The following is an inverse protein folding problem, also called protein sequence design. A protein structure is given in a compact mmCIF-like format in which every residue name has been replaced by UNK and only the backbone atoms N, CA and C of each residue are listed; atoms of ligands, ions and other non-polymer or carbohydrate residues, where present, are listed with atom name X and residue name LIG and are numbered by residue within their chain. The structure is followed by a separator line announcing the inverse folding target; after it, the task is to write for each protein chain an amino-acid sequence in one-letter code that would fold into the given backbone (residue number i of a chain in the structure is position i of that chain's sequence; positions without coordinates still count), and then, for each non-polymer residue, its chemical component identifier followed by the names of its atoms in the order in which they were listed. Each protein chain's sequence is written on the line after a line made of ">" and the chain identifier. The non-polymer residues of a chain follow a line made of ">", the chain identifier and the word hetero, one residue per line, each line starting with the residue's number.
data_IF_785287980411
#
_entry.id   IF_785287980411
#
_cell.length_a   1.000
_cell.length_b   1.000
_cell.length_c   1.000
_cell.angle_alpha   90.00
_cell.angle_beta   90.00
_cell.angle_gamma   90.00
#
_symmetry.space_group_name_H-M   'P 1'
#
loop_
_entity.id
_entity.type
_entity.pdbx_description
1 polymer ?
#
# COMPACT_ATOMS: atom_id res chain seq x y z
N UNK A 1 29.29 -15.60 23.79
CA UNK A 1 28.75 -16.54 22.33
C UNK A 1 27.23 -16.04 22.59
N UNK A 2 27.06 -15.36 21.74
CA UNK A 2 25.83 -14.86 21.04
C UNK A 2 24.63 -15.73 20.56
N UNK A 3 23.69 -16.36 20.93
CA UNK A 3 23.21 -17.32 20.58
C UNK A 3 22.70 -16.83 18.75
N UNK A 4 23.35 -17.35 17.55
CA UNK A 4 22.94 -17.01 16.57
C UNK A 4 21.73 -17.48 16.09
N UNK A 5 21.00 -16.83 16.17
CA UNK A 5 19.33 -17.12 15.45
C UNK A 5 19.46 -16.84 14.35
N UNK A 6 19.14 -18.46 14.09
CA UNK A 6 18.64 -19.24 12.79
C UNK A 6 17.38 -18.32 12.38
N UNK A 7 18.01 -17.23 11.07
CA UNK A 7 16.94 -17.66 10.50
C UNK A 7 16.21 -18.57 9.79
N UNK A 8 15.06 -18.84 9.83
CA UNK A 8 14.09 -20.16 9.46
C UNK A 8 14.02 -19.61 8.06
N UNK A 9 15.33 -20.17 7.41
CA UNK A 9 14.98 -20.68 5.71
C UNK A 9 13.90 -21.50 4.86
N UNK A 10 12.69 -21.53 5.75
CA UNK A 10 11.68 -22.40 5.27
C UNK A 10 10.61 -21.85 4.16
N UNK A 11 10.66 -22.51 3.35
CA UNK A 11 9.88 -22.41 2.30
C UNK A 11 7.97 -21.95 2.64
N UNK A 12 7.43 -21.37 2.42
CA UNK A 12 5.83 -21.28 3.17
C UNK A 12 5.02 -21.33 1.70
N UNK A 13 4.40 -22.15 1.45
CA UNK A 13 3.89 -22.59 0.43
C UNK A 13 2.27 -22.17 0.65
N UNK A 14 1.58 -22.27 1.51
CA UNK A 14 0.70 -21.52 1.82
C UNK A 14 0.28 -21.32 3.31
N UNK A 15 -0.86 -20.35 3.43
CA UNK A 15 -0.89 -19.53 4.66
C UNK A 15 -2.65 -19.57 4.60
N UNK A 16 -3.02 -19.74 5.94
CA UNK A 16 -4.40 -19.64 6.23
C UNK A 16 -4.73 -17.88 6.85
N UNK A 17 -6.30 -17.95 7.07
CA UNK A 17 -7.05 -16.50 7.23
C UNK A 17 -5.79 -15.93 8.69
N UNK A 18 -5.73 -16.81 9.25
CA UNK A 18 -5.09 -15.94 10.76
C UNK A 18 -3.89 -15.57 10.36
N UNK A 19 -3.16 -16.37 9.41
CA UNK A 19 -1.99 -15.73 9.13
C UNK A 19 -1.49 -14.36 8.61
N UNK A 20 -2.83 -14.56 7.77
CA UNK A 20 -3.20 -13.57 6.56
C UNK A 20 -3.44 -12.49 7.66
N UNK A 21 -4.56 -12.72 8.71
CA UNK A 21 -4.78 -11.37 9.08
C UNK A 21 -3.53 -10.80 10.46
N UNK A 22 -2.30 -11.99 10.83
CA UNK A 22 -1.05 -11.55 11.48
C UNK A 22 0.21 -10.68 10.64
N UNK A 23 -0.09 -11.20 8.71
CA UNK A 23 0.07 -9.86 8.25
C UNK A 23 -0.02 -8.52 8.23
N UNK A 24 -1.20 -8.30 8.23
CA UNK A 24 -2.33 -7.04 8.02
C UNK A 24 -1.56 -6.01 9.44
N UNK A 25 -1.68 -7.28 10.69
CA UNK A 25 -1.28 -6.32 11.62
C UNK A 25 0.06 -5.99 11.97
N UNK A 26 1.33 -6.98 11.25
CA UNK A 26 2.64 -6.42 11.15
C UNK A 26 2.68 -5.18 10.19
N UNK A 27 2.03 -5.09 9.32
CA UNK A 27 1.94 -4.45 8.08
C UNK A 27 1.49 -3.06 9.26
N UNK A 28 0.52 -2.95 9.47
CA UNK A 28 0.14 -2.23 9.93
C UNK A 28 1.02 -1.15 11.37
N UNK A 29 0.77 -2.09 12.18
CA UNK A 29 2.58 -1.67 12.96
C UNK A 29 3.80 -1.14 12.50
N UNK A 30 4.28 -1.32 10.97
CA UNK A 30 5.01 -0.79 10.88
C UNK A 30 4.93 0.55 10.06
N UNK A 31 3.69 0.24 9.46
CA UNK A 31 3.30 1.79 9.05
C UNK A 31 2.49 2.85 9.60
N UNK A 32 2.47 2.26 11.00
CA UNK A 32 2.54 3.49 12.03
C UNK A 32 3.42 4.04 12.81
N UNK A 33 4.49 3.12 12.47
CA UNK A 33 5.63 3.52 12.92
C UNK A 33 6.55 4.55 11.80
N UNK A 34 6.27 4.72 11.04
CA UNK A 34 7.00 5.51 9.30
C UNK A 34 5.93 6.47 9.18
N UNK A 35 4.46 6.25 9.65
CA UNK A 35 3.81 7.91 8.74
C UNK A 35 4.16 8.77 8.93
N UNK A 36 4.77 9.17 9.88
CA UNK A 36 5.30 10.41 9.47
C UNK A 36 6.59 11.12 8.68
N UNK A 37 7.26 9.67 8.57
CA UNK A 37 8.25 9.76 7.69
C UNK A 37 7.18 9.94 6.07
N UNK A 38 6.34 8.92 5.77
CA UNK A 38 5.64 9.08 4.63
C UNK A 38 4.82 10.68 4.23
N UNK A 39 4.43 11.17 5.59
CA UNK A 39 3.77 11.97 5.02
C UNK A 39 4.65 13.59 5.10
N UNK A 40 6.02 13.11 5.50
CA UNK A 40 6.93 14.33 4.79
C UNK A 40 7.41 14.34 3.25
N UNK A 41 6.81 13.03 2.69
CA UNK A 41 7.22 13.19 1.34
C UNK A 41 6.23 13.43 0.15
N UNK A 42 4.37 14.00 1.53
CA UNK A 42 3.74 14.51 0.68
C UNK A 42 3.57 15.78 -0.19
N UNK A 43 4.06 15.54 -1.27
CA UNK A 43 3.72 16.77 -2.38
C UNK A 43 2.96 16.60 -3.24
N UNK A 44 2.38 15.34 -3.45
CA UNK A 44 1.45 15.28 -4.98
C UNK A 44 -0.20 14.76 -4.29
N UNK A 45 -1.08 14.79 -4.98
CA UNK A 45 -1.57 16.11 -5.53
C UNK A 45 -1.61 17.33 -4.62
N UNK A 46 -1.70 17.34 -3.31
CA UNK A 46 -1.69 18.27 -1.95
C UNK A 46 -0.67 18.22 -1.46
N UNK A 47 0.09 19.47 -1.21
CA UNK A 47 1.33 19.04 -0.25
C UNK A 47 0.84 19.49 1.14
N UNK A 48 0.01 18.55 1.93
CA UNK A 48 -0.73 18.97 3.35
C UNK A 48 -0.24 17.82 4.15
N UNK A 49 0.80 16.81 4.14
CA UNK A 49 1.15 16.61 4.72
C UNK A 49 1.12 15.05 5.25
N UNK A 50 -0.39 14.77 5.29
CA UNK A 50 -1.13 13.88 5.87
C UNK A 50 -1.06 12.71 4.71
N UNK A 51 -0.24 12.09 4.08
CA UNK A 51 -0.65 11.05 3.03
C UNK A 51 -0.65 9.84 4.36
N UNK A 52 0.46 9.72 4.92
CA UNK A 52 0.87 8.49 5.73
C UNK A 52 -0.12 8.14 6.69
N UNK A 53 -0.91 9.42 7.43
CA UNK A 53 -1.75 9.18 8.69
C UNK A 53 -3.25 9.02 7.59
N UNK A 54 -3.16 9.47 6.70
CA UNK A 54 -4.84 8.43 5.98
C UNK A 54 -4.66 7.18 5.57
N UNK A 55 -3.48 6.76 4.95
CA UNK A 55 -2.62 5.35 4.63
C UNK A 55 -3.38 4.34 6.25
N UNK A 56 -1.99 5.17 7.18
CA UNK A 56 -2.44 4.46 8.28
C UNK A 56 -3.90 4.62 9.23
N UNK A 57 -4.56 5.65 9.28
CA UNK A 57 -6.01 5.08 9.50
C UNK A 57 -7.16 4.39 8.61
N UNK A 58 -7.16 4.44 7.53
CA UNK A 58 -6.96 3.55 6.76
C UNK A 58 -7.13 1.99 7.47
N UNK A 59 -5.93 1.42 7.20
CA UNK A 59 -5.29 0.27 7.37
C UNK A 59 -5.68 -0.11 9.02
N UNK A 60 -5.51 1.17 10.34
CA UNK A 60 -6.44 0.32 11.42
C UNK A 60 -8.03 0.21 11.16
N UNK A 61 -8.94 0.96 10.95
CA UNK A 61 -10.50 0.80 10.12
C UNK A 61 -10.52 -0.25 9.49
N UNK A 62 -9.81 -0.82 8.67
CA UNK A 62 -9.56 -2.66 8.04
C UNK A 62 -9.63 -3.39 9.47
N UNK A 63 -8.03 -2.96 9.96
CA UNK A 63 -7.93 -4.44 10.98
C UNK A 63 -8.50 -4.18 12.23
N UNK A 64 -9.03 -2.92 12.56
CA UNK A 64 -10.61 -3.37 13.30
C UNK A 64 -11.84 -4.27 12.96
N UNK A 65 -12.21 -4.06 11.43
CA UNK A 65 -12.57 -5.31 11.33
C UNK A 65 -12.50 -6.89 11.27
N UNK A 66 -11.39 -7.48 11.52
CA UNK A 66 -10.73 -8.57 11.53
C UNK A 66 -10.33 -9.00 12.93
N UNK A 67 -9.84 -8.00 13.14
CA UNK A 67 -9.33 -8.36 15.00
C UNK A 67 -10.11 -9.59 16.08
N UNK A 68 -11.12 -9.19 15.44
CA UNK A 68 -12.08 -10.26 16.67
C UNK A 68 -12.63 -11.67 15.52
N UNK A 69 -12.23 -11.24 14.41
CA UNK A 69 -12.99 -12.73 13.54
C UNK A 69 -11.85 -14.20 14.41
N UNK A 70 -12.52 -15.07 14.18
CA UNK A 70 -11.71 -16.17 14.43
C UNK A 70 -11.79 -17.59 13.31
N UNK A 71 -12.47 -16.56 12.20
CA UNK A 71 -12.29 -17.79 10.91
C UNK A 71 -11.06 -17.81 10.51
N UNK A 72 -10.81 -19.29 9.96
CA UNK A 72 -9.21 -19.45 9.36
C UNK A 72 -9.35 -19.41 8.20
N UNK A 73 -10.59 -18.80 7.77
CA UNK A 73 -10.81 -18.26 5.71
C UNK A 73 -10.41 -17.18 5.29
N UNK A 74 -9.21 -17.71 4.68
CA UNK A 74 -8.52 -16.43 4.02
C UNK A 74 -9.64 -15.20 3.34
N UNK A 75 -10.58 -15.97 2.73
CA UNK A 75 -11.66 -15.19 2.02
C UNK A 75 -12.50 -14.56 2.87
N UNK A 76 -12.89 -14.95 4.01
CA UNK A 76 -13.40 -13.93 5.02
C UNK A 76 -12.85 -13.06 5.85
N UNK A 77 -11.59 -13.44 5.80
CA UNK A 77 -10.75 -12.07 6.55
C UNK A 77 -10.50 -11.29 5.40
N UNK A 78 -10.18 -11.68 4.43
CA UNK A 78 -9.80 -10.62 3.19
C UNK A 78 -10.81 -9.91 2.70
N UNK A 79 -12.07 -10.61 2.92
CA UNK A 79 -13.74 -9.30 2.64
C UNK A 79 -13.92 -8.70 3.75
N UNK A 80 -13.91 -9.19 5.28
CA UNK A 80 -13.64 -8.35 6.05
C UNK A 80 -12.94 -6.76 6.18
N UNK A 81 -11.72 -7.57 5.75
CA UNK A 81 -10.64 -6.29 5.52
C UNK A 81 -10.74 -5.29 4.82
N UNK A 82 -11.25 -6.01 3.40
CA UNK A 82 -11.40 -5.31 2.47
C UNK A 82 -12.82 -4.15 2.63
N UNK A 83 -13.84 -4.67 3.36
CA UNK A 83 -15.00 -4.17 3.51
C UNK A 83 -14.88 -2.61 4.66
N UNK A 84 -13.74 -3.07 5.66
CA UNK A 84 -13.24 -2.18 7.02
C UNK A 84 -12.47 -1.16 5.95
N UNK A 85 -11.79 -1.14 5.21
CA UNK A 85 -10.72 -0.54 4.49
C UNK A 85 -11.61 0.49 3.78
N UNK A 86 -12.63 0.11 2.91
CA UNK A 86 -13.48 0.76 2.17
C UNK A 86 -14.35 1.88 3.37
N UNK A 87 -14.90 1.62 4.17
CA UNK A 87 -15.59 2.17 4.83
C UNK A 87 -14.74 3.37 6.09
N UNK A 88 -13.26 2.67 6.30
CA UNK A 88 -12.80 3.83 7.07
C UNK A 88 -11.63 4.69 6.30
N UNK A 89 -11.61 4.23 5.01
CA UNK A 89 -11.11 5.09 3.87
C UNK A 89 -10.70 6.45 4.56
N UNK A 90 -9.71 7.16 3.96
CA UNK A 90 -9.19 8.44 4.07
C UNK A 90 -8.49 8.91 2.85
N UNK A 91 -8.56 10.54 2.24
CA UNK A 91 -8.09 11.04 1.37
C UNK A 91 -7.54 9.80 0.11
N UNK A 92 -6.93 10.49 -0.69
CA UNK A 92 -6.98 9.74 -1.85
C UNK A 92 -6.07 8.37 -1.90
N UNK A 93 -5.17 8.57 -1.03
CA UNK A 93 -4.24 7.21 -0.81
C UNK A 93 -5.09 6.07 -0.14
N UNK A 94 -6.12 6.53 1.01
CA UNK A 94 -6.41 5.67 1.63
C UNK A 94 -7.85 4.83 1.04
N UNK A 95 -8.31 5.61 -0.17
CA UNK A 95 -9.04 4.97 -1.65
C UNK A 95 -8.26 3.87 -1.81
N UNK A 96 -7.51 4.47 -2.80
CA UNK A 96 -6.51 3.77 -3.42
C UNK A 96 -6.35 2.10 -2.37
N UNK A 97 -5.67 2.15 -1.11
CA UNK A 97 -5.55 1.38 -0.48
C UNK A 97 -6.89 0.25 -0.30
N UNK A 98 -8.06 1.01 -0.09
CA UNK A 98 -9.36 0.53 -0.07
C UNK A 98 -9.40 -0.55 -1.15
N UNK A 99 -9.24 -0.37 -2.64
CA UNK A 99 -9.13 -0.92 -3.54
C UNK A 99 -8.12 -1.99 -3.73
N UNK A 100 -6.88 -1.61 -3.03
CA UNK A 100 -5.75 -2.65 -2.91
C UNK A 100 -6.38 -4.02 -2.30
N UNK A 101 -6.93 -3.83 -0.92
CA UNK A 101 -7.75 -4.67 0.09
C UNK A 101 -8.60 -5.39 -0.90
N UNK A 102 -9.49 -4.71 -1.61
CA UNK A 102 -10.70 -5.40 -2.31
C UNK A 102 -10.07 -6.52 -3.51
N UNK A 103 -8.82 -6.21 -3.59
CA UNK A 103 -8.59 -6.65 -4.80
C UNK A 103 -7.74 -8.47 -4.62
N UNK A 104 -7.36 -8.23 -3.16
CA UNK A 104 -7.40 -9.41 -2.16
C UNK A 104 -7.65 -10.58 -2.06
N UNK A 105 -9.42 -9.24 -1.57
CA UNK A 105 -10.80 -10.18 -1.22
C UNK A 105 -10.78 -10.73 -2.58
N UNK A 106 -11.25 -9.82 -3.67
CA UNK A 106 -11.80 -11.15 -4.78
C UNK A 106 -10.30 -12.02 -5.49
N UNK A 107 -9.12 -12.18 -4.78
CA UNK A 107 -8.72 -12.92 -5.12
C UNK A 107 -8.58 -14.58 -4.09
N UNK A 108 -8.99 -13.98 -2.70
CA UNK A 108 -9.29 -15.13 -1.88
C UNK A 108 -10.64 -15.42 -1.14
N UNK A 109 -11.27 -15.22 -2.69
CA UNK A 109 -12.64 -15.61 -2.56
C UNK A 109 -13.13 -17.14 -2.31
N UNK A 110 -13.53 -17.16 -1.14
CA UNK A 110 -14.06 -18.93 -1.10
C UNK A 110 -12.95 -19.75 -0.32
N UNK A 111 -11.61 -18.97 -0.36
CA UNK A 111 -10.77 -19.82 0.04
C UNK A 111 -10.35 -20.00 1.63
N UNK A 112 -10.10 -21.14 2.02
CA UNK A 112 -9.31 -21.50 3.45
C UNK A 112 -8.09 -20.96 3.64
N UNK A 113 -7.38 -21.20 2.64
CA UNK A 113 -5.78 -20.79 2.26
C UNK A 113 -5.80 -20.30 1.69
N UNK A 114 -4.55 -19.53 1.17
CA UNK A 114 -4.06 -18.95 -0.34
C UNK A 114 -2.76 -19.62 -0.65
N UNK A 115 -2.01 -19.23 -1.48
CA UNK A 115 -0.59 -19.93 -1.92
C UNK A 115 -0.16 -18.93 -3.18
N UNK A 116 1.23 -19.11 -3.48
CA UNK A 116 1.93 -17.90 -4.66
C UNK A 116 0.70 -17.01 -5.63
N UNK A 117 -0.09 -18.46 -6.46
CA UNK A 117 -0.76 -17.86 -7.55
C UNK A 117 -1.99 -17.18 -6.82
N UNK A 118 -2.52 -17.54 -5.78
CA UNK A 118 -3.65 -16.89 -5.30
C UNK A 118 -3.02 -15.35 -4.90
N UNK A 119 -1.89 -15.37 -3.94
CA UNK A 119 -1.20 -14.30 -4.01
C UNK A 119 -0.64 -12.85 -5.09
N UNK A 120 -0.24 -13.66 -6.16
CA UNK A 120 0.46 -13.21 -7.45
C UNK A 120 -0.93 -12.39 -7.89
N UNK A 121 -2.59 -12.99 -8.23
CA UNK A 121 -3.31 -12.28 -8.73
C UNK A 121 -4.24 -11.78 -7.65
N UNK A 122 -4.05 -11.67 -6.27
CA UNK A 122 -4.22 -10.41 -5.38
C UNK A 122 -3.72 -9.09 -5.67
N UNK A 123 -2.45 -9.44 -6.22
CA UNK A 123 -1.40 -7.92 -6.48
C UNK A 123 -2.17 -7.18 -7.87
N UNK A 124 -2.52 -8.47 -9.03
CA UNK A 124 -2.78 -7.87 -10.42
C UNK A 124 -4.51 -7.36 -9.79
N UNK A 125 -5.26 -7.52 -9.13
CA UNK A 125 -6.73 -7.62 -9.22
C UNK A 125 -6.32 -5.97 -7.68
N UNK A 126 -5.37 -5.87 -7.41
CA UNK A 126 -5.08 -5.15 -6.65
C UNK A 126 -5.18 -3.64 -7.11
N UNK A 127 -4.30 -3.74 -7.89
CA UNK A 127 -3.64 -2.59 -9.19
C UNK A 127 -4.80 -2.50 -10.04
N UNK A 128 -5.26 -3.07 -10.59
CA UNK A 128 -6.60 -3.46 -11.95
C UNK A 128 -7.27 -2.48 -11.07
N UNK A 129 -7.98 -2.64 -10.19
CA UNK A 129 -9.10 -2.12 -9.21
C UNK A 129 -9.10 -0.35 -8.82
N UNK A 130 -7.42 -0.47 -8.18
CA UNK A 130 -6.70 1.21 -8.10
C UNK A 130 -6.75 1.66 -9.02
N UNK A 131 -5.96 1.38 -10.44
CA UNK A 131 -6.32 2.04 -11.62
C UNK A 131 -7.65 2.47 -11.68
N UNK A 132 -8.91 1.97 -11.74
CA UNK A 132 -10.42 1.78 -11.94
C UNK A 132 -10.93 2.87 -11.18
N UNK A 133 -9.96 3.37 -10.38
CA UNK A 133 -10.72 4.21 -9.22
C UNK A 133 -10.87 5.94 -9.68
N UNK A 134 -9.85 6.33 -10.08
CA UNK A 134 -9.56 7.13 -11.27
C UNK A 134 -9.92 7.65 -12.83
N UNK A 135 -10.49 8.34 -13.00
CA UNK A 135 -10.97 8.90 -14.22
C UNK A 135 -9.38 9.17 -14.76
N UNK A 136 -8.86 9.99 -14.46
CA UNK A 136 -7.56 9.60 -14.86
C UNK A 136 -6.27 9.46 -13.82
N UNK A 137 -5.75 7.92 -13.86
CA UNK A 137 -5.14 7.80 -13.11
C UNK A 137 -3.12 8.07 -13.84
N UNK A 138 -2.38 8.27 -12.73
CA UNK A 138 -1.39 9.16 -13.15
C UNK A 138 -0.49 8.07 -12.76
N UNK A 139 0.66 8.30 -13.49
CA UNK A 139 1.83 7.20 -13.41
C UNK A 139 2.70 8.29 -12.67
N UNK A 140 3.73 7.75 -11.82
CA UNK A 140 4.45 8.08 -10.89
C UNK A 140 3.83 8.57 -9.37
N UNK A 141 3.02 7.80 -9.29
CA UNK A 141 2.05 7.24 -8.31
C UNK A 141 1.81 6.03 -7.71
N UNK A 142 1.41 6.09 -6.21
CA UNK A 142 1.05 4.71 -5.59
C UNK A 142 0.11 3.39 -6.63
N UNK A 143 0.01 4.08 -7.95
CA UNK A 143 -0.84 3.73 -8.94
C UNK A 143 0.38 2.67 -9.95
N UNK A 144 1.12 3.29 -10.10
CA UNK A 144 3.01 2.79 -10.85
C UNK A 144 3.32 1.78 -9.75
N UNK A 145 3.22 2.07 -8.61
CA UNK A 145 4.26 1.26 -7.64
C UNK A 145 3.22 -0.45 -7.40
N UNK A 146 2.12 0.17 -7.47
CA UNK A 146 1.13 -1.25 -7.81
C UNK A 146 1.49 -2.35 -8.57
N UNK A 147 1.06 -1.48 -9.69
CA UNK A 147 0.67 -2.27 -11.41
C UNK A 147 2.24 -2.77 -11.23
N UNK A 148 3.67 -2.47 -11.38
CA UNK A 148 4.93 -3.33 -11.00
C UNK A 148 5.29 -3.83 -10.20
N UNK A 149 4.68 -3.96 -8.60
CA UNK A 149 5.01 -4.86 -7.81
C UNK A 149 3.66 -6.38 -8.80
N UNK A 150 2.80 -6.36 -9.17
CA UNK A 150 2.14 -6.43 -9.81
C UNK A 150 2.28 -7.75 -10.55
N UNK A 151 3.15 -6.70 -11.68
CA UNK A 151 3.84 -7.49 -12.92
C UNK A 151 5.04 -7.93 -12.27
N UNK A 152 5.72 -7.49 -11.49
CA UNK A 152 6.82 -8.80 -10.82
C UNK A 152 6.27 -10.17 -10.40
N UNK A 153 5.57 -10.02 -9.54
CA UNK A 153 5.28 -11.13 -8.36
C UNK A 153 4.46 -12.27 -9.47
N UNK A 154 3.98 -11.71 -10.88
CA UNK A 154 3.00 -12.37 -12.00
C UNK A 154 4.15 -13.07 -12.95
N UNK A 155 5.20 -12.92 -12.97
CA UNK A 155 6.47 -13.38 -13.84
C UNK A 155 6.56 -14.43 -12.70
N UNK A 156 6.70 -14.07 -11.67
CA UNK A 156 7.23 -15.20 -10.54
C UNK A 156 6.43 -16.90 -10.40
N UNK A 157 5.33 -16.30 -10.46
CA UNK A 157 4.20 -17.33 -10.82
C UNK A 157 4.70 -19.06 -11.58
N UNK A 158 4.24 -20.17 -10.93
CA UNK A 158 5.24 -21.44 -11.78
C UNK A 158 6.14 -21.35 -12.01
N UNK A 159 7.16 -20.84 -11.06
CA UNK A 159 8.71 -20.77 -10.79
C UNK A 159 8.66 -21.50 -9.32
N UNK A 160 8.37 -22.68 -9.21
CA UNK A 160 8.34 -23.11 -7.47
C UNK A 160 8.58 -22.03 -6.52
N UNK A 161 8.56 -20.49 -6.73
CA UNK A 161 8.74 -19.96 -5.17
C UNK A 161 7.44 -19.63 -4.25
N UNK A 162 7.66 -19.95 -3.25
CA UNK A 162 6.91 -19.88 -2.20
C UNK A 162 6.50 -18.46 -1.95
N UNK A 163 5.37 -18.30 -0.57
CA UNK A 163 5.15 -17.16 -0.15
C UNK A 163 6.04 -16.20 0.15
N UNK A 164 6.98 -16.53 0.66
CA UNK A 164 8.22 -15.63 1.29
C UNK A 164 8.66 -15.18 0.10
N UNK A 165 9.49 -16.01 -0.65
CA UNK A 165 10.21 -15.31 -1.88
C UNK A 165 9.32 -14.21 -2.83
N UNK A 166 7.75 -14.42 -2.96
CA UNK A 166 7.18 -13.70 -3.40
C UNK A 166 6.80 -12.08 -3.15
N UNK A 167 6.67 -12.36 -1.60
CA UNK A 167 6.23 -11.15 -1.38
C UNK A 167 7.52 -10.04 -0.65
N UNK A 168 8.75 -11.13 -0.55
CA UNK A 168 10.36 -10.73 -1.23
C UNK A 168 10.36 -9.32 -2.14
N UNK A 169 10.04 -10.17 -3.29
CA UNK A 169 10.43 -9.59 -4.61
C UNK A 169 9.37 -8.28 -5.03
N UNK A 170 7.81 -9.11 -4.19
CA UNK A 170 7.17 -7.09 -4.35
C UNK A 170 7.23 -6.16 -3.31
N UNK A 171 8.14 -6.56 -2.21
CA UNK A 171 8.87 -5.30 -1.53
C UNK A 171 10.16 -5.06 -2.49
N UNK A 172 10.91 -5.16 -2.89
CA UNK A 172 12.09 -4.99 -3.90
C UNK A 172 11.71 -4.34 -4.96
N UNK A 173 10.74 -4.95 -5.60
CA UNK A 173 10.35 -4.11 -6.84
C UNK A 173 9.59 -3.09 -6.43
N UNK A 174 8.70 -2.73 -5.40
CA UNK A 174 8.03 -1.57 -5.21
C UNK A 174 9.18 -0.61 -4.50
N UNK A 175 10.43 -0.95 -3.91
CA UNK A 175 11.17 0.21 -3.78
C UNK A 175 11.96 0.33 -4.77
N UNK A 176 12.04 0.01 -5.69
CA UNK A 176 12.92 0.21 -7.07
C UNK A 176 11.58 1.04 -7.89
N UNK A 177 10.38 1.13 -7.79
CA UNK A 177 9.18 1.26 -8.43
C UNK A 177 9.25 2.93 -8.03
N UNK A 178 9.09 2.96 -6.26
CA UNK A 178 8.86 4.67 -5.68
C UNK A 178 10.42 5.35 -5.93
N UNK A 179 11.51 4.59 -6.41
CA UNK A 179 12.73 5.82 -6.66
C UNK A 179 13.05 5.77 -7.91
N UNK A 180 12.37 5.22 -9.07
CA UNK A 180 11.87 5.85 -10.48
C UNK A 180 10.79 6.99 -10.27
N UNK A 181 9.59 7.17 -9.20
CA UNK A 181 8.30 7.77 -9.25
C UNK A 181 9.03 9.45 -9.77
N UNK A 182 10.25 10.15 -9.06
CA UNK A 182 10.33 11.25 -10.02
C UNK A 182 11.04 11.34 -11.08
N UNK A 183 10.81 9.95 -12.60
CA UNK A 183 11.60 10.02 -13.41
C UNK A 183 10.13 10.15 -14.32
N UNK A 184 9.03 10.06 -13.72
CA UNK A 184 7.91 9.96 -14.46
C UNK A 184 6.52 10.80 -13.72
N UNK A 185 7.15 11.80 -12.69
CA UNK A 185 6.14 12.79 -12.15
C UNK A 185 7.16 13.95 -12.12
N UNK A 186 7.20 15.31 -12.80
CA UNK A 186 7.72 16.20 -12.91
C UNK A 186 7.77 17.35 -11.27
N UNK A 187 6.51 16.87 -10.76
CA UNK A 187 6.46 17.50 -9.46
C UNK A 187 7.25 17.13 -8.20
N UNK A 188 7.51 16.02 -8.20
CA UNK A 188 8.19 14.69 -7.23
C UNK A 188 9.98 14.88 -7.56
N UNK A 189 9.88 15.27 -8.86
CA UNK A 189 11.34 15.81 -9.44
C UNK A 189 11.95 16.66 -8.70
N UNK A 190 11.34 18.00 -9.30
CA UNK A 190 11.49 19.36 -8.65
C UNK A 190 11.28 19.00 -7.45
N UNK A 191 10.43 18.60 -6.37
CA UNK A 191 10.50 18.44 -5.06
C UNK A 191 11.81 17.14 -4.39
N UNK A 192 12.79 16.91 -5.16
CA UNK A 192 13.59 16.18 -4.80
C UNK A 192 12.69 14.65 -3.79
N UNK A 193 11.58 14.23 -3.93
CA UNK A 193 10.64 13.38 -3.04
C UNK A 193 10.68 11.93 -3.74
N UNK A 194 10.16 11.36 -3.38
CA UNK A 194 9.45 10.07 -3.92
C UNK A 194 8.00 10.20 -3.94
N UNK A 195 6.84 9.22 -4.48
CA UNK A 195 5.64 9.12 -4.40
C UNK A 195 5.61 8.59 -2.62
N UNK A 196 4.51 9.41 -2.25
CA UNK A 196 4.34 9.28 -0.61
C UNK A 196 3.29 8.05 -0.71
N UNK A 197 2.55 7.80 -1.56
CA UNK A 197 1.34 6.59 -1.31
C UNK A 197 1.87 5.28 -1.70
N UNK A 198 3.20 5.51 -2.71
CA UNK A 198 3.74 4.47 -3.09
C UNK A 198 5.02 3.82 -2.12
N UNK A 199 5.52 4.75 -1.50
CA UNK A 199 6.65 4.78 0.10
C UNK A 199 5.25 4.42 0.88
N UNK A 200 4.27 4.44 0.87
CA UNK A 200 3.66 3.96 2.36
C UNK A 200 3.29 2.56 1.97
N UNK A 201 2.97 1.92 0.21
CA UNK A 201 2.19 1.09 0.03
C UNK A 201 3.64 -0.22 0.21
N UNK A 202 4.88 0.13 0.35
CA UNK A 202 5.86 -0.26 0.29
C UNK A 202 6.39 -0.57 1.95
N UNK A 203 6.27 0.09 2.36
CA UNK A 203 6.31 0.13 4.06
C UNK A 203 5.40 -0.94 4.62
N UNK A 204 3.97 -0.56 4.01
CA UNK A 204 3.29 -1.53 4.48
C UNK A 204 3.71 -3.07 4.18
N UNK A 205 3.52 -3.28 2.94
CA UNK A 205 4.33 -4.85 2.33
C UNK A 205 5.65 -5.37 3.21
N UNK A 206 6.18 -4.19 3.47
CA UNK A 206 7.96 -4.80 4.30
C UNK A 206 6.80 -5.24 5.32
N UNK A 207 6.36 -4.48 6.52
CA UNK A 207 5.75 -4.88 7.74
C UNK A 207 4.94 -6.70 7.38
N UNK A 208 4.65 -7.00 6.54
CA UNK A 208 3.94 -7.91 6.41
C UNK A 208 5.03 -9.15 5.93
N UNK A 209 6.28 -8.43 5.29
CA UNK A 209 7.50 -9.51 5.09
C UNK A 209 8.29 -9.59 6.14
N UNK A 210 7.85 -9.07 7.25
CA UNK A 210 8.50 -8.93 8.54
C UNK A 210 8.33 -9.96 9.46
N UNK A 211 6.25 -10.35 9.40
CA UNK A 211 5.90 -11.40 10.04
C UNK A 211 6.33 -12.83 9.52
N UNK A 212 6.40 -12.57 8.32
CA UNK A 212 6.81 -13.84 7.42
C UNK A 212 7.69 -14.30 7.79
N UNK A 213 9.17 -13.62 7.62
CA UNK A 213 10.24 -13.93 8.32
C UNK A 213 10.70 -14.09 10.02
N UNK A 214 9.32 -13.93 10.60
CA UNK A 214 9.24 -14.11 12.00
C UNK A 214 10.57 -13.05 12.27
N UNK A 215 10.70 -11.84 11.99
CA UNK A 215 11.47 -10.66 12.32
C UNK A 215 10.82 -9.07 12.63
N UNK A 216 9.33 -9.52 13.58
CA UNK A 216 9.00 -8.33 13.45
C UNK A 216 10.14 -7.71 14.80
N UNK A 217 11.05 -8.06 15.33
CA UNK A 217 12.09 -7.59 16.15
C UNK A 217 12.23 -5.85 15.67
N UNK A 218 12.45 -5.10 16.54
CA UNK A 218 12.79 -3.56 16.50
C UNK A 218 13.94 -3.70 15.16
N UNK A 219 13.07 -2.21 14.47
CA UNK A 219 14.72 -1.91 13.42
C UNK A 219 15.60 -2.29 14.16
N UNK A 220 16.72 -2.14 13.24
CA UNK A 220 18.17 -1.65 12.82
C UNK A 220 18.43 -0.31 12.94
N UNK A 221 19.67 -0.05 13.75
CA UNK A 221 19.74 1.64 13.76
C UNK A 221 20.18 2.36 12.49
N UNK A 222 20.49 1.67 11.69
CA UNK A 222 20.50 2.40 9.79
C UNK A 222 19.09 2.21 9.69
N UNK A 223 17.84 1.50 9.45
CA UNK A 223 16.60 1.64 9.23
C UNK A 223 15.84 2.62 10.15
N UNK A 224 16.05 3.23 11.50
CA UNK A 224 15.50 4.27 12.16
C UNK A 224 15.91 5.35 11.54
N UNK A 225 17.67 5.58 11.36
CA UNK A 225 18.42 6.39 10.44
C UNK A 225 17.87 7.10 9.41
N UNK A 226 17.63 6.02 8.44
CA UNK A 226 16.77 5.90 7.09
C UNK A 226 15.63 6.78 6.96
N UNK A 227 14.80 6.42 7.83
CA UNK A 227 13.28 7.08 7.92
C UNK A 227 13.35 8.02 8.64
N UNK A 228 14.53 8.51 9.36
CA UNK A 228 14.60 10.00 10.43
C UNK A 228 15.03 11.08 10.11
N UNK A 229 15.60 11.05 8.98
CA UNK A 229 16.45 12.26 8.42
C UNK A 229 15.05 13.32 7.79
N UNK A 230 15.74 14.21 8.21
CA UNK A 230 14.85 15.65 7.91
C UNK A 230 15.17 15.86 6.52
N UNK A 231 13.56 15.60 6.31
CA UNK A 231 13.57 16.03 4.63
C UNK A 231 13.02 17.78 4.77
N UNK A 232 14.26 18.73 4.59
CA UNK A 232 13.66 20.20 4.25
C UNK A 232 14.08 20.59 3.02
N UNK A 233 12.22 20.95 2.98
CA UNK A 233 12.17 21.50 1.47
C UNK A 233 12.27 22.61 1.83
N UNK A 234 13.41 23.39 0.53
CA UNK A 234 13.32 24.62 0.79
C UNK A 234 11.74 25.54 0.59
N UNK A 235 11.74 26.72 0.87
CA UNK A 235 10.62 27.68 0.60
C UNK A 235 10.24 27.70 -0.88
N UNK A 236 11.18 27.77 -1.82
CA UNK A 236 10.83 27.95 -3.40
C UNK A 236 10.74 26.26 -4.30
N UNK A 237 11.31 25.63 -3.37
CA UNK A 237 10.54 23.94 -3.88
C UNK A 237 9.19 23.61 -3.38
N UNK A 238 8.96 24.08 -1.76
CA UNK A 238 7.69 24.08 -1.90
C UNK A 238 6.58 25.15 -2.46
N UNK A 239 7.18 26.45 -2.82
CA UNK A 239 6.24 27.52 -3.67
C UNK A 239 6.08 26.23 -5.36
N UNK A 240 7.00 25.87 -5.89
CA UNK A 240 7.34 25.44 -6.67
C UNK A 240 6.30 24.12 -6.80
N UNK A 241 5.92 23.30 -5.87
CA UNK A 241 5.28 22.33 -5.78
C UNK A 241 3.60 22.71 -5.79
N UNK A 242 3.53 23.61 -4.71
CA UNK A 242 2.05 24.18 -4.72
C UNK A 242 1.53 25.23 -5.84
N UNK A 243 2.53 25.59 -6.86
CA UNK A 243 1.83 25.70 -8.00
C UNK A 243 1.49 25.12 -8.94
N UNK A 244 2.49 23.96 -9.23
CA UNK A 244 2.05 22.79 -9.99
C UNK A 244 0.99 21.62 -9.75
N UNK A 245 0.57 22.07 -8.65
CA UNK A 245 -0.69 21.69 -7.38
C UNK A 245 -1.71 22.22 -8.19
N UNK A 246 -1.43 23.52 -8.14
CA UNK A 246 -2.62 24.24 -8.74
C UNK A 246 -3.12 24.00 -9.94
N UNK A 247 -2.00 23.99 -10.96
CA UNK A 247 -1.93 23.77 -12.75
C UNK A 247 -3.17 22.09 -12.66
N UNK A 248 -2.12 21.22 -11.91
CA UNK A 248 -2.92 19.70 -12.10
C UNK A 248 -4.20 19.48 -11.59
N UNK A 249 -4.77 20.51 -10.38
CA UNK A 249 -6.26 20.74 -9.91
C UNK A 249 -7.42 21.40 -10.45
N UNK A 250 -6.50 21.78 -12.35
CA UNK A 250 -7.63 22.12 -12.43
C UNK A 250 -8.52 23.16 -11.72
N UNK A 251 -8.45 24.21 -11.59
CA UNK A 251 -8.98 25.37 -10.35
C UNK A 251 -9.61 25.20 -9.53
N UNK A 252 -9.48 23.49 -8.78
CA UNK A 252 -10.52 22.83 -7.46
C UNK A 252 -9.37 24.14 -6.38
N UNK A 253 -10.18 23.83 -5.35
CA UNK A 253 -9.71 24.15 -3.85
C UNK A 253 -8.51 23.06 -3.84
N UNK A 254 -8.13 23.37 -2.43
CA UNK A 254 -6.80 22.47 -2.67
C UNK A 254 -6.84 21.76 -1.11
N UNK A 255 -8.13 21.08 -1.16
CA UNK A 255 -8.71 20.02 -0.41
C UNK A 255 -9.28 18.59 -1.30
N UNK A 256 -9.30 17.43 -0.80
CA UNK A 256 -9.62 16.41 -1.21
C UNK A 256 -11.52 16.14 -0.61
N UNK A 257 -12.22 15.74 -1.12
CA UNK A 257 -13.60 15.32 -0.69
C UNK A 257 -13.67 14.19 -1.32
N UNK A 258 -14.42 13.27 -0.53
CA UNK A 258 -14.59 11.76 -0.72
C UNK A 258 -16.06 11.37 -0.22
N UNK A 259 -16.74 10.60 -1.25
CA UNK A 259 -18.10 10.02 -1.42
C UNK A 259 -18.28 8.94 -1.04
N UNK A 260 -18.40 8.53 -0.44
CA UNK A 260 -19.39 6.87 0.03
C UNK A 260 -20.53 7.15 -0.86
N UNK A 261 -20.91 6.14 -2.21
CA UNK A 261 -22.64 6.16 -2.74
C UNK A 261 -23.20 4.97 -2.75
N UNK A 262 -23.67 4.83 -1.76
CA UNK A 262 -24.83 3.61 -2.03
C UNK A 262 -25.89 3.63 -2.71
N UNK A 263 -26.38 2.48 -3.45
CA UNK A 263 -27.69 2.11 -4.16
C UNK A 263 -27.71 1.03 -5.40
N UNK A 264 -28.53 0.40 -5.75
CA UNK A 264 -29.33 -0.42 -6.72
C UNK A 264 -28.27 0.15 -7.96
N UNK A 265 -28.37 -0.89 -9.03
CA UNK A 265 -28.06 -0.50 -10.48
C UNK A 265 -27.40 0.75 -10.45
N UNK A 266 -26.24 1.75 -10.17
CA UNK A 266 -25.70 2.86 -10.39
C UNK A 266 -25.02 2.64 -11.35
N UNK A 267 -25.42 3.23 -12.67
CA UNK A 267 -24.18 4.11 -13.16
C UNK A 267 -23.31 4.39 -12.79
N UNK A 268 -22.25 3.34 -12.57
CA UNK A 268 -20.68 3.87 -11.99
C UNK A 268 -20.01 5.45 -13.60
N UNK A 269 -20.01 4.93 -14.46
CA UNK A 269 -19.50 5.84 -15.16
C UNK A 269 -20.11 6.94 -15.03
N UNK A 270 -21.27 7.13 -15.23
CA UNK A 270 -22.24 7.88 -15.17
C UNK A 270 -22.06 9.47 -14.28
N UNK A 271 -21.94 8.26 -13.05
CA UNK A 271 -21.51 9.14 -11.87
C UNK A 271 -20.32 10.04 -11.80
N UNK A 272 -19.46 9.06 -12.21
CA UNK A 272 -17.79 9.68 -12.57
C UNK A 272 -18.12 11.22 -13.52
N UNK A 273 -18.45 10.62 -14.56
CA UNK A 273 -18.45 11.59 -15.50
C UNK A 273 -19.47 13.32 -15.34
#
# INVERSE_FOLDING_TARGET
>A
MLPTVRLMDTAIFNLDGQAFKNWIRAGMTWLERHHEAVNRLNVFPVPDGDTGTNMLLTVRAAYSAIINEPSQSAGVIAEKLANGALHGSRGNSGTVLSQFFRGFARAFAGLTTFEADHLAYAFREAARLAYQTFQKPTEGTILTVAREIAEEVEMLVGQNGDLQTLLTRAVERGRQAVARTPELLPILRKAGVVDSGGQGLVVLLEGMLRALKGTESLPSEEESQAFSAPLELDEETLRAAFALSEEHSQGGFGYDVQYLVRGQALDVDRIRA
#
